data_IF_568229958107
#
_entry.id   IF_568229958107
#
_cell.length_a   1.000
_cell.length_b   1.000
_cell.length_c   1.000
_cell.angle_alpha   90.00
_cell.angle_beta   90.00
_cell.angle_gamma   90.00
#
_symmetry.space_group_name_H-M   'P 1'
#
loop_
_entity.id
_entity.type
_entity.pdbx_description
1 polymer ?
#
# COMPACT_ATOMS: atom_id res chain seq x y z
N UNK A 1 -31.61 37.34 -36.85
CA UNK A 1 -32.26 36.73 -36.31
C UNK A 1 -32.05 35.60 -35.89
N UNK A 2 -31.92 34.37 -34.96
CA UNK A 2 -31.67 33.83 -34.11
C UNK A 2 -30.17 33.30 -34.36
N UNK A 3 -29.58 33.93 -32.81
CA UNK A 3 -30.00 33.36 -31.50
C UNK A 3 -29.73 31.71 -31.44
N UNK A 4 -28.73 31.43 -31.21
CA UNK A 4 -28.91 30.29 -29.62
C UNK A 4 -27.06 29.92 -29.76
N UNK A 5 -26.79 29.83 -28.56
CA UNK A 5 -25.90 29.25 -27.20
C UNK A 5 -24.95 28.74 -27.85
N UNK A 6 -23.86 29.38 -27.28
CA UNK A 6 -22.08 29.31 -26.15
C UNK A 6 -22.52 28.17 -25.37
N UNK A 7 -22.08 27.18 -25.37
CA UNK A 7 -21.90 25.70 -24.73
C UNK A 7 -20.48 26.11 -24.18
N UNK A 8 -20.35 27.14 -22.73
CA UNK A 8 -19.10 26.54 -22.31
C UNK A 8 -19.18 25.49 -21.47
N UNK A 9 -18.27 24.46 -21.91
CA UNK A 9 -18.37 23.14 -21.71
C UNK A 9 -17.15 23.34 -20.18
N UNK A 10 -17.94 23.56 -19.25
CA UNK A 10 -17.06 23.81 -17.63
C UNK A 10 -16.35 22.55 -17.37
N UNK A 11 -14.85 21.89 -17.80
CA UNK A 11 -14.74 20.73 -17.43
C UNK A 11 -14.07 21.08 -16.06
N UNK A 12 -15.05 19.99 -15.50
CA UNK A 12 -14.67 19.81 -13.84
C UNK A 12 -13.37 18.55 -13.62
N UNK A 13 -12.63 19.94 -13.41
CA UNK A 13 -11.30 19.26 -13.19
C UNK A 13 -11.54 18.61 -11.64
N UNK A 14 -11.98 17.53 -11.77
CA UNK A 14 -11.82 16.55 -10.48
C UNK A 14 -10.55 15.65 -10.44
N UNK A 15 -9.65 16.28 -9.80
CA UNK A 15 -8.14 15.89 -9.84
C UNK A 15 -8.70 15.05 -7.95
N UNK A 16 -8.97 14.08 -8.04
CA UNK A 16 -8.77 12.96 -6.87
C UNK A 16 -7.82 12.78 -6.90
N UNK A 17 -6.81 13.71 -5.58
CA UNK A 17 -5.87 13.14 -5.01
C UNK A 17 -5.82 12.30 -4.54
N UNK A 18 -5.32 10.58 -5.21
CA UNK A 18 -5.38 9.68 -4.54
C UNK A 18 -3.61 9.84 -3.89
N UNK A 19 -3.84 10.67 -2.66
CA UNK A 19 -2.90 10.79 -1.59
C UNK A 19 -4.07 9.91 -0.27
N UNK A 20 -2.89 9.12 0.70
CA UNK A 20 -3.46 8.52 1.76
C UNK A 20 -2.33 8.95 2.97
N UNK A 21 -3.15 9.23 3.85
CA UNK A 21 -2.29 9.63 5.21
C UNK A 21 -0.90 9.23 5.37
N UNK A 22 0.02 10.16 5.35
CA UNK A 22 0.63 9.80 6.07
C UNK A 22 1.51 9.76 7.53
N UNK A 23 2.38 8.71 8.00
CA UNK A 23 2.90 8.86 9.45
C UNK A 23 3.90 10.38 9.59
N UNK A 24 3.99 10.62 10.70
CA UNK A 24 4.92 11.68 10.90
C UNK A 24 6.27 11.20 10.08
N UNK A 25 7.59 12.15 10.01
CA UNK A 25 8.79 12.02 9.48
C UNK A 25 9.40 10.52 11.01
N UNK A 26 9.44 11.25 12.32
CA UNK A 26 10.11 10.37 13.47
C UNK A 26 9.21 8.60 13.66
N UNK A 27 7.89 8.37 13.44
CA UNK A 27 6.94 7.42 13.31
C UNK A 27 8.34 6.80 11.89
N UNK A 28 7.92 7.12 10.97
CA UNK A 28 8.38 6.83 9.64
C UNK A 28 10.07 6.09 10.17
N UNK A 29 11.00 6.72 10.81
CA UNK A 29 12.26 6.46 11.18
C UNK A 29 12.05 5.60 12.29
N UNK A 30 11.40 5.64 12.92
CA UNK A 30 11.46 4.39 14.03
C UNK A 30 10.94 2.98 13.09
N UNK A 31 9.89 3.25 12.29
CA UNK A 31 9.32 1.77 11.76
C UNK A 31 11.09 1.39 10.85
N UNK A 32 11.23 1.95 10.45
CA UNK A 32 12.80 1.42 9.43
C UNK A 32 13.83 1.39 10.35
N UNK A 33 13.38 1.43 11.43
CA UNK A 33 14.71 0.51 12.75
C UNK A 33 14.65 -0.64 12.50
N UNK A 34 13.51 -1.32 11.88
CA UNK A 34 12.85 -2.78 11.41
C UNK A 34 13.35 -3.98 13.02
N UNK A 35 12.60 -3.16 14.15
CA UNK A 35 12.67 -3.58 15.30
C UNK A 35 11.90 -4.99 15.11
N UNK A 36 11.70 -6.54 15.46
CA UNK A 36 11.11 -6.67 15.39
C UNK A 36 9.97 -6.93 17.10
N UNK A 37 8.99 -7.69 17.06
CA UNK A 37 7.96 -7.71 18.01
C UNK A 37 8.41 -9.11 18.65
N UNK A 38 8.54 -9.43 19.67
CA UNK A 38 8.57 -10.61 20.30
C UNK A 38 7.60 -11.61 20.64
N UNK A 39 6.29 -10.70 20.37
CA UNK A 39 4.81 -11.57 20.81
C UNK A 39 4.59 -11.96 19.42
N UNK A 40 4.96 -10.71 18.03
CA UNK A 40 3.58 -10.72 16.80
C UNK A 40 4.60 -10.79 15.98
N UNK A 41 3.93 -10.73 14.72
CA UNK A 41 5.19 -11.19 13.73
C UNK A 41 4.73 -9.78 13.10
N UNK A 42 6.25 -8.98 12.52
CA UNK A 42 5.82 -7.80 11.89
C UNK A 42 5.63 -7.85 10.12
N UNK A 43 4.90 -6.94 9.66
CA UNK A 43 4.86 -7.06 8.42
C UNK A 43 5.08 -5.56 7.95
N UNK A 44 5.98 -5.59 6.56
CA UNK A 44 6.01 -4.43 6.07
C UNK A 44 5.58 -5.20 4.46
N UNK A 45 4.56 -4.13 4.54
CA UNK A 45 3.67 -4.39 3.27
C UNK A 45 4.15 -2.89 1.99
N UNK A 46 5.30 -2.58 0.96
CA UNK A 46 5.60 -2.05 0.20
C UNK A 46 5.13 -1.57 -0.77
N UNK A 47 5.36 -0.36 -1.55
CA UNK A 47 5.11 0.07 -2.82
C UNK A 47 6.17 0.66 -3.62
N UNK A 48 7.30 0.80 -3.89
CA UNK A 48 8.54 1.79 -3.91
C UNK A 48 8.41 2.00 -5.53
N UNK A 49 7.18 1.77 -6.31
CA UNK A 49 7.23 2.05 -7.42
C UNK A 49 6.67 3.32 -7.84
N UNK A 50 7.04 4.24 -9.34
CA UNK A 50 5.92 5.63 -9.34
C UNK A 50 4.84 4.99 -10.54
N UNK A 51 5.24 3.60 -10.90
CA UNK A 51 3.94 3.29 -12.14
C UNK A 51 2.74 3.58 -11.23
N UNK A 52 1.49 4.10 -11.70
CA UNK A 52 0.28 4.06 -11.25
C UNK A 52 0.30 5.04 -9.70
N UNK A 53 0.75 5.91 -10.13
CA UNK A 53 0.94 6.74 -8.73
C UNK A 53 -0.57 7.67 -8.63
N UNK A 54 -1.13 8.03 -9.34
CA UNK A 54 -3.05 8.32 -9.34
C UNK A 54 -3.44 7.07 -8.66
N UNK A 55 -3.24 6.05 -8.07
CA UNK A 55 -3.88 4.79 -7.56
C UNK A 55 -3.76 4.50 -6.16
N UNK A 56 -4.70 4.53 -5.69
CA UNK A 56 -4.52 4.22 -4.27
C UNK A 56 -4.75 2.67 -4.46
N UNK A 57 -4.27 1.61 -3.64
CA UNK A 57 -4.71 0.40 -3.35
C UNK A 57 -4.82 0.15 -2.23
N UNK A 58 -6.28 -0.48 -1.32
CA UNK A 58 -6.08 -0.95 -0.30
C UNK A 58 -5.29 -2.21 -0.25
N UNK A 59 -5.18 -2.62 1.28
CA UNK A 59 -5.07 -3.76 1.74
C UNK A 59 -4.77 -4.31 2.99
N UNK A 60 -5.37 -5.60 3.08
CA UNK A 60 -6.08 -6.43 4.24
C UNK A 60 -5.36 -7.42 4.43
N UNK A 61 -5.16 -7.58 5.66
CA UNK A 61 -5.27 -9.18 6.44
C UNK A 61 -6.42 -9.49 6.96
N UNK A 62 -6.86 -10.74 6.58
CA UNK A 62 -7.63 -11.50 7.16
C UNK A 62 -9.62 -10.76 6.74
N UNK A 63 -9.49 -10.00 5.85
CA UNK A 63 -10.50 -9.34 5.55
C UNK A 63 -10.04 -7.87 6.41
N UNK A 64 -9.44 -7.33 7.24
CA UNK A 64 -9.62 -6.70 8.18
C UNK A 64 -8.22 -5.52 7.39
N UNK A 65 -8.88 -4.30 7.01
CA UNK A 65 -8.22 -3.39 6.65
C UNK A 65 -6.61 -3.01 7.42
N UNK A 66 -5.28 -3.17 6.72
CA UNK A 66 -4.20 -2.53 7.04
C UNK A 66 -3.94 -0.90 6.73
N UNK A 67 -4.34 -0.56 5.87
CA UNK A 67 -4.55 0.71 4.92
C UNK A 67 -4.65 1.06 3.62
N UNK A 68 -4.27 2.09 3.22
CA UNK A 68 -4.01 2.35 1.44
C UNK A 68 -2.37 2.28 1.41
N UNK A 69 -2.33 1.91 0.04
CA UNK A 69 -0.85 2.32 0.20
C UNK A 69 -0.89 3.43 -1.27
N UNK A 70 -0.24 4.03 -1.85
CA UNK A 70 -0.19 5.25 -3.12
C UNK A 70 1.43 4.68 -3.80
N UNK A 71 2.21 5.47 -4.49
CA UNK A 71 2.95 5.45 -4.62
C UNK A 71 4.27 5.71 -3.59
N UNK A 72 5.44 4.99 -3.52
CA UNK A 72 6.45 5.97 -2.69
C UNK A 72 5.96 5.37 -1.05
N UNK A 73 4.81 4.54 -0.75
CA UNK A 73 4.49 4.45 0.66
C UNK A 73 4.66 2.79 0.98
N UNK A 74 4.13 2.69 2.28
CA UNK A 74 4.48 1.36 3.06
C UNK A 74 3.79 1.33 3.92
N UNK A 75 2.99 -0.23 4.84
CA UNK A 75 2.19 0.02 5.41
C UNK A 75 3.43 -0.88 6.45
N UNK A 76 3.17 -0.84 7.83
CA UNK A 76 3.56 -1.70 9.07
C UNK A 76 2.40 -2.14 9.69
N UNK A 77 2.27 -3.24 9.55
CA UNK A 77 1.41 -4.01 10.70
C UNK A 77 2.22 -4.98 11.63
N UNK A 78 1.57 -5.35 12.64
CA UNK A 78 1.97 -6.51 14.24
C UNK A 78 0.99 -7.18 13.90
N UNK A 79 1.06 -8.58 13.54
CA UNK A 79 0.08 -9.87 13.47
C UNK A 79 0.50 -10.40 14.21
N UNK A 80 -0.89 -11.53 14.51
CA UNK A 80 -0.67 -12.44 15.66
C UNK A 80 0.15 -13.28 14.97
N UNK A 81 1.10 -14.06 15.84
CA UNK A 81 1.74 -15.66 14.71
C UNK A 81 0.67 -16.36 14.38
N UNK A 82 0.91 -17.84 13.52
CA UNK A 82 -0.30 -18.10 12.80
C UNK A 82 -0.19 -17.91 11.23
N UNK A 83 -1.31 -18.80 10.41
CA UNK A 83 -1.59 -18.31 8.95
C UNK A 83 -2.79 -17.29 8.63
N UNK A 84 -1.90 -16.42 7.71
CA UNK A 84 -2.94 -14.91 7.86
C UNK A 84 -2.25 -14.53 6.10
N UNK A 85 -3.93 -14.81 5.27
CA UNK A 85 -3.69 -14.05 4.14
C UNK A 85 -4.13 -12.78 4.13
N UNK A 86 -2.99 -11.67 3.16
CA UNK A 86 -3.04 -10.44 2.74
C UNK A 86 -3.90 -10.71 1.34
N UNK A 87 -4.71 -9.53 1.31
CA UNK A 87 -4.99 -9.42 0.20
C UNK A 87 -4.97 -7.55 -0.33
N UNK A 88 -4.43 -7.59 -1.57
CA UNK A 88 -3.87 -6.30 -1.96
C UNK A 88 -5.24 -6.16 -3.26
N UNK A 89 -6.05 -4.89 -3.05
CA UNK A 89 -7.40 -4.57 -4.00
C UNK A 89 -7.16 -3.80 -4.83
N UNK A 90 -7.08 -3.90 -6.20
CA UNK A 90 -6.88 -3.07 -7.28
C UNK A 90 -8.07 -3.13 -8.61
N UNK A 91 -7.49 -2.98 -9.70
CA UNK A 91 -8.50 -3.89 -10.86
C UNK A 91 -8.53 -4.96 -10.72
N UNK A 92 -7.88 -5.73 -10.06
CA UNK A 92 -7.23 -7.34 -9.61
C UNK A 92 -7.59 -7.34 -7.78
N UNK A 93 -7.94 -8.25 -7.42
CA UNK A 93 -7.12 -9.00 -6.14
C UNK A 93 -6.14 -9.48 -6.20
N UNK A 94 -4.73 -9.26 -5.16
CA UNK A 94 -3.93 -10.43 -5.52
C UNK A 94 -3.74 -11.09 -3.87
N UNK A 95 -3.82 -11.93 -3.33
CA UNK A 95 -4.10 -12.43 -2.27
C UNK A 95 -2.70 -13.47 -2.37
N UNK A 96 -2.08 -13.35 -1.13
CA UNK A 96 -0.49 -13.97 -0.65
C UNK A 96 -1.21 -14.31 0.98
N UNK A 97 -0.63 -15.72 1.35
CA UNK A 97 -1.21 -16.47 2.56
C UNK A 97 0.75 -16.27 2.68
N UNK A 98 0.41 -16.46 4.31
CA UNK A 98 1.58 -16.27 4.95
C UNK A 98 1.83 -17.49 6.40
N UNK A 99 2.74 -17.81 6.52
CA UNK A 99 2.90 -18.44 8.22
C UNK A 99 3.55 -17.89 9.04
N UNK A 100 3.15 -16.95 9.95
CA UNK A 100 3.67 -15.98 10.86
C UNK A 100 4.30 -16.56 11.88
N UNK A 101 5.37 -16.08 12.30
CA UNK A 101 5.98 -16.44 13.50
C UNK A 101 6.23 -15.13 14.16
N UNK A 102 6.13 -15.46 15.59
CA UNK A 102 6.49 -14.45 16.54
C UNK A 102 8.07 -13.81 16.69
N UNK A 103 8.35 -12.60 16.89
CA UNK A 103 9.68 -12.27 16.76
C UNK A 103 10.35 -12.38 15.25
N UNK A 104 9.19 -12.49 14.31
CA UNK A 104 10.04 -12.48 12.77
C UNK A 104 9.67 -11.23 12.36
N UNK A 105 10.02 -10.82 11.20
CA UNK A 105 9.69 -9.83 10.24
C UNK A 105 9.53 -9.99 8.97
N UNK A 106 8.63 -10.06 8.42
CA UNK A 106 7.92 -10.61 6.89
C UNK A 106 8.09 -9.09 5.62
N UNK A 107 8.54 -9.33 4.65
CA UNK A 107 8.46 -8.16 3.82
C UNK A 107 7.41 -8.63 2.32
N UNK A 108 6.52 -7.70 2.25
CA UNK A 108 6.00 -8.24 0.97
C UNK A 108 6.24 -6.90 -0.08
N UNK A 109 6.20 -7.33 -0.98
CA UNK A 109 6.28 -5.96 -2.31
C UNK A 109 4.83 -6.18 -3.09
N UNK A 110 3.93 -5.21 -3.09
CA UNK A 110 2.97 -4.98 -3.71
C UNK A 110 3.61 -4.12 -5.14
N UNK A 111 4.04 -4.89 -6.07
CA UNK A 111 4.04 -4.51 -7.41
C UNK A 111 3.01 -4.15 -8.30
N UNK A 112 3.18 -2.88 -8.93
CA UNK A 112 2.13 -2.47 -9.83
C UNK A 112 1.67 -3.39 -11.06
N UNK A 113 0.64 -3.35 -11.68
CA UNK A 113 1.04 -4.26 -13.07
C UNK A 113 -0.02 -3.39 -13.97
N UNK A 114 0.19 -3.07 -14.86
CA UNK A 114 -1.28 -2.87 -15.85
C UNK A 114 -2.50 -3.40 -16.04
N UNK A 115 -3.39 -2.24 -15.99
CA UNK A 115 -4.93 -3.12 -15.63
C UNK A 115 -5.58 -2.24 -17.48
N UNK A 116 -7.10 -2.66 -17.20
CA UNK A 116 -7.29 -2.80 -18.40
C UNK A 116 -8.18 -0.97 -18.50
N UNK A 117 -8.39 -0.53 -17.31
CA UNK A 117 -9.02 0.82 -16.37
C UNK A 117 -8.59 1.32 -15.51
N UNK A 118 -7.71 0.75 -14.57
CA UNK A 118 -7.20 1.04 -13.76
C UNK A 118 -5.77 0.08 -13.34
N UNK A 119 -5.11 0.76 -12.68
CA UNK A 119 -3.76 -0.33 -12.22
C UNK A 119 -4.32 -1.62 -11.75
N UNK A 120 -3.65 -2.14 -11.77
CA UNK A 120 -3.52 -3.85 -11.26
C UNK A 120 -2.25 -4.00 -10.37
N UNK A 121 -2.58 -5.30 -9.26
CA UNK A 121 -1.12 -5.37 -8.55
C UNK A 121 -0.85 -6.91 -8.38
N UNK A 122 0.03 -7.05 -7.28
CA UNK A 122 0.73 -8.73 -7.55
C UNK A 122 1.66 -8.31 -5.67
N UNK A 123 0.64 -8.69 -4.73
CA UNK A 123 1.59 -9.35 -3.38
C UNK A 123 2.46 -10.29 -4.09
N UNK A 124 4.06 -10.48 -3.04
CA UNK A 124 4.90 -10.93 -2.87
C UNK A 124 5.64 -11.13 -2.21
N UNK A 125 5.85 -11.92 -1.35
CA UNK A 125 7.04 -12.07 -0.46
C UNK A 125 8.41 -11.88 -0.71
N UNK A 126 9.20 -11.17 -0.30
CA UNK A 126 10.51 -11.02 -0.78
C UNK A 126 11.50 -11.44 0.51
N UNK A 127 12.85 -11.45 0.42
CA UNK A 127 13.59 -11.89 1.57
C UNK A 127 14.25 -10.01 2.15
N UNK A 128 14.81 -9.95 3.18
CA UNK A 128 14.56 -9.33 4.09
C UNK A 128 15.71 -7.77 3.26
N UNK A 129 16.78 -8.34 2.87
CA UNK A 129 17.72 -7.38 1.97
C UNK A 129 16.82 -6.30 0.97
N UNK A 130 16.27 -7.06 0.19
CA UNK A 130 15.38 -6.57 -0.85
C UNK A 130 14.06 -5.78 -0.07
N UNK A 131 13.68 -6.47 1.04
CA UNK A 131 12.22 -5.82 1.44
C UNK A 131 12.52 -4.10 2.60
N UNK A 132 13.67 -4.72 2.90
CA UNK A 132 14.01 -3.33 3.91
C UNK A 132 14.63 -2.14 3.01
N UNK A 133 15.40 -2.40 1.34
CA UNK A 133 15.82 -1.05 0.35
C UNK A 133 14.04 -0.97 -0.11
N UNK A 134 13.18 -1.68 -0.65
CA UNK A 134 11.85 -1.53 -0.57
C UNK A 134 10.88 -0.31 -0.05
N UNK A 135 11.53 -0.60 1.78
CA UNK A 135 10.99 0.22 2.69
C UNK A 135 11.80 1.57 2.79
N UNK A 136 12.59 1.27 2.62
CA UNK A 136 13.70 2.63 2.91
C UNK A 136 13.38 3.44 1.64
N UNK A 137 12.97 3.27 0.37
CA UNK A 137 12.77 3.93 -0.68
C UNK A 137 11.46 4.50 -0.74
N UNK A 138 10.32 4.32 0.44
CA UNK A 138 9.05 4.43 0.81
C UNK A 138 8.71 4.98 1.97
N UNK A 139 7.52 5.87 1.86
CA UNK A 139 6.97 6.65 3.19
C UNK A 139 6.04 5.58 4.18
N UNK A 140 5.84 5.77 5.14
CA UNK A 140 4.67 5.20 6.02
C UNK A 140 3.58 5.78 6.02
N UNK A 141 2.49 5.29 5.96
CA UNK A 141 1.26 5.53 6.05
C UNK A 141 0.82 4.98 7.34
N UNK A 142 0.24 6.27 7.86
CA UNK A 142 -0.52 6.34 8.67
C UNK A 142 -1.99 4.71 9.10
N UNK A 143 -1.67 3.90 9.86
CA UNK A 143 -2.63 3.20 9.91
C UNK A 143 -4.09 3.65 10.20
N UNK A 144 -5.04 3.23 9.80
CA UNK A 144 -6.27 3.13 10.38
C UNK A 144 -6.58 2.93 11.56
N UNK A 145 -7.15 3.53 12.67
CA UNK A 145 -7.45 3.19 13.18
C UNK A 145 -8.68 2.26 14.48
#
# INVERSE_FOLDING_TARGET
MKKLFAAASLLALLSGCASTTLATPEADAQAKQFNSQPAKARVYIYRNEAMGAAVKMNVLADNKALGDTVAKTYIMADLEPGSHTLVGKAENDSSLTLDLMAGKIYYVWQEVKMGVLYARNKLQSVDEAEGQKGVKESQLVQSPQ
#
